data_IF_285287345803
#
_entry.id   IF_285287345803
#
_cell.length_a   1.000
_cell.length_b   1.000
_cell.length_c   1.000
_cell.angle_alpha   90.00
_cell.angle_beta   90.00
_cell.angle_gamma   90.00
#
_symmetry.space_group_name_H-M   'P 1'
#
loop_
_entity.id
_entity.type
_entity.pdbx_description
1 polymer ?
#
# COMPACT_ATOMS: atom_id res chain seq x y z
N UNK A 1 10.44 -2.31 8.96
CA UNK A 1 9.69 -3.69 7.95
C UNK A 1 8.60 -4.15 8.71
N UNK A 2 7.60 -4.61 7.39
CA UNK A 2 6.19 -5.20 7.99
C UNK A 2 5.96 -5.48 6.15
N UNK A 3 4.60 -6.40 6.68
CA UNK A 3 4.09 -7.18 5.65
C UNK A 3 3.06 -6.97 5.46
N UNK A 4 2.38 -7.15 4.03
CA UNK A 4 0.70 -7.43 3.95
C UNK A 4 0.93 -8.76 2.96
N UNK A 5 0.51 -9.79 3.79
CA UNK A 5 0.49 -11.23 3.15
C UNK A 5 -1.26 -11.90 2.42
N UNK A 6 -1.03 -12.56 1.67
CA UNK A 6 -1.91 -13.08 1.32
C UNK A 6 -2.43 -14.18 1.98
N UNK A 7 -4.19 -14.28 2.12
CA UNK A 7 -4.67 -14.97 3.00
C UNK A 7 -4.30 -16.48 2.78
N UNK A 8 -4.17 -16.97 1.73
CA UNK A 8 -3.59 -18.03 0.92
C UNK A 8 -2.24 -18.23 0.71
N UNK A 9 -1.42 -17.57 1.52
CA UNK A 9 0.39 -17.28 1.33
C UNK A 9 1.06 -18.23 1.55
N UNK A 10 0.69 -19.76 2.12
CA UNK A 10 1.73 -20.43 2.74
C UNK A 10 1.57 -21.44 1.26
N UNK A 11 0.63 -21.12 0.10
CA UNK A 11 0.53 -21.46 -1.23
C UNK A 11 0.35 -20.45 -2.32
N UNK A 12 0.42 -19.59 -2.35
CA UNK A 12 0.60 -18.50 -3.42
C UNK A 12 2.24 -17.57 -3.29
N UNK A 13 2.91 -17.93 -1.79
CA UNK A 13 4.22 -16.67 -1.30
C UNK A 13 3.81 -15.67 -1.42
N UNK A 14 2.59 -14.72 -2.31
CA UNK A 14 2.70 -13.67 -2.48
C UNK A 14 2.44 -12.36 -1.54
N UNK A 15 3.26 -12.41 -1.25
CA UNK A 15 2.64 -10.54 -0.17
C UNK A 15 3.68 -9.17 -0.76
N UNK A 16 3.11 -8.10 0.64
CA UNK A 16 3.46 -7.27 0.17
C UNK A 16 4.78 -6.91 0.98
N UNK A 17 5.60 -6.41 1.07
CA UNK A 17 6.82 -6.12 1.92
C UNK A 17 7.16 -4.70 1.33
N UNK A 18 7.23 -3.61 2.80
CA UNK A 18 7.51 -2.72 3.07
C UNK A 18 8.82 -2.02 3.93
N UNK A 19 9.67 -1.79 3.22
CA UNK A 19 10.93 -1.61 4.41
C UNK A 19 10.76 0.58 4.44
N UNK A 20 11.52 0.61 6.04
CA UNK A 20 11.86 2.23 5.80
C UNK A 20 13.48 2.37 5.53
N UNK A 21 13.49 3.34 4.25
CA UNK A 21 14.71 3.44 4.70
C UNK A 21 15.18 4.49 4.77
N UNK A 22 14.59 5.73 5.12
CA UNK A 22 14.75 6.90 5.82
C UNK A 22 13.32 7.55 6.31
N UNK A 23 13.98 8.45 7.76
CA UNK A 23 12.86 9.12 8.12
C UNK A 23 13.03 10.47 8.14
N UNK A 24 12.97 11.33 7.67
CA UNK A 24 13.51 12.89 7.61
C UNK A 24 12.15 14.21 8.64
N UNK A 25 12.69 14.85 9.65
CA UNK A 25 11.75 15.46 9.88
C UNK A 25 11.69 16.94 9.20
N UNK A 26 11.18 17.69 8.75
CA UNK A 26 11.47 18.93 7.92
C UNK A 26 10.52 19.38 8.64
N UNK A 27 10.82 20.70 9.43
CA UNK A 27 9.77 21.66 9.97
C UNK A 27 8.40 20.88 10.60
N UNK A 28 7.37 21.08 9.60
CA UNK A 28 6.19 20.92 9.98
C UNK A 28 5.28 19.39 9.76
N UNK A 29 6.72 18.43 8.82
CA UNK A 29 6.17 17.27 8.09
C UNK A 29 7.18 16.12 8.87
N UNK A 30 6.62 15.19 8.64
CA UNK A 30 7.42 13.87 8.47
C UNK A 30 7.70 13.29 6.90
N UNK A 31 8.99 13.49 6.12
CA UNK A 31 9.30 12.78 5.07
C UNK A 31 9.92 11.17 5.36
N UNK A 32 9.34 10.27 4.91
CA UNK A 32 9.22 8.77 4.73
C UNK A 32 9.67 8.12 3.67
N UNK A 33 10.85 7.77 3.29
CA UNK A 33 11.33 7.20 2.49
C UNK A 33 11.31 5.72 2.65
N UNK A 34 10.15 4.95 1.55
CA UNK A 34 9.73 3.91 1.52
C UNK A 34 9.70 2.78 0.61
N UNK A 35 10.27 1.71 0.82
CA UNK A 35 10.63 0.74 -0.55
C UNK A 35 10.02 -0.42 -0.02
N UNK A 36 8.39 0.02 -1.21
CA UNK A 36 7.32 -1.30 -1.47
C UNK A 36 8.07 -2.32 -2.31
N UNK A 37 8.03 -3.84 -1.83
CA UNK A 37 8.28 -4.65 -2.64
C UNK A 37 7.17 -5.69 -2.80
N UNK A 38 6.74 -6.02 -4.02
CA UNK A 38 6.19 -7.25 -4.77
C UNK A 38 6.65 -8.45 -4.80
N UNK A 39 6.72 -9.63 -3.34
CA UNK A 39 7.14 -10.50 -3.56
C UNK A 39 6.03 -11.56 -3.90
N UNK A 40 6.75 -12.32 -4.86
CA UNK A 40 5.87 -13.18 -5.93
C UNK A 40 6.65 -14.69 -5.83
N UNK A 41 5.89 -15.89 -5.80
CA UNK A 41 6.82 -17.06 -5.67
C UNK A 41 8.23 -17.45 -7.00
N UNK A 42 7.70 -16.51 -7.92
CA UNK A 42 8.98 -16.56 -8.90
C UNK A 42 9.95 -15.43 -9.16
N UNK A 43 9.86 -14.53 -7.86
CA UNK A 43 10.36 -13.28 -8.38
C UNK A 43 9.67 -12.57 -7.40
N UNK A 44 10.68 -10.78 -7.51
CA UNK A 44 10.27 -9.73 -6.57
C UNK A 44 10.77 -8.60 -7.60
N UNK A 45 9.55 -7.90 -7.15
CA UNK A 45 9.55 -5.89 -8.08
C UNK A 45 9.68 -5.06 -6.54
N UNK A 46 10.62 -4.53 -6.86
CA UNK A 46 10.27 -2.84 -5.73
C UNK A 46 10.67 -1.83 -6.19
N UNK A 47 9.54 -0.68 -5.51
CA UNK A 47 9.73 1.02 -6.19
C UNK A 47 10.04 1.26 -4.59
N UNK A 48 10.73 2.11 -4.61
CA UNK A 48 10.94 3.43 -3.81
C UNK A 48 10.02 4.12 -3.90
N UNK A 49 9.59 4.41 -2.72
CA UNK A 49 8.65 5.93 -2.92
C UNK A 49 8.78 6.84 -1.78
N UNK A 50 8.35 8.00 -1.90
CA UNK A 50 8.20 9.20 -0.77
C UNK A 50 7.26 9.70 -0.47
N UNK A 51 6.87 9.23 0.71
CA UNK A 51 5.92 9.48 1.41
C UNK A 51 5.36 10.81 2.79
N UNK A 52 4.80 11.68 2.83
CA UNK A 52 4.43 12.50 3.86
C UNK A 52 3.71 11.68 4.93
N UNK A 53 3.79 12.19 6.01
CA UNK A 53 2.56 12.06 7.35
C UNK A 53 1.10 12.24 6.72
N UNK A 54 0.89 13.20 6.13
CA UNK A 54 -0.25 13.32 5.33
C UNK A 54 -0.91 12.33 4.44
N UNK A 55 0.23 11.63 3.34
CA UNK A 55 -0.09 10.75 2.72
C UNK A 55 -0.75 9.34 3.32
N UNK A 56 0.34 8.98 4.33
CA UNK A 56 -0.10 7.65 5.64
C UNK A 56 -1.65 8.07 6.34
N UNK A 57 -1.97 9.27 6.63
CA UNK A 57 -2.54 9.63 7.49
C UNK A 57 -4.18 9.45 6.36
N UNK A 58 -4.07 10.34 5.01
CA UNK A 58 -4.63 10.06 3.51
C UNK A 58 -5.20 8.44 3.72
N UNK A 59 -4.45 7.62 3.60
CA UNK A 59 -4.07 6.28 3.23
C UNK A 59 -4.64 5.67 4.55
N UNK A 60 -4.49 5.77 5.76
CA UNK A 60 -4.97 5.04 6.89
C UNK A 60 -6.47 5.31 6.96
N UNK A 61 -6.67 6.99 6.82
CA UNK A 61 -8.38 7.21 7.02
C UNK A 61 -9.42 6.80 5.95
N UNK A 62 -8.92 6.32 4.10
CA UNK A 62 -9.41 5.55 3.45
C UNK A 62 -9.46 4.45 3.80
N UNK A 63 -8.59 3.11 4.01
CA UNK A 63 -8.39 1.80 4.54
C UNK A 63 -9.09 1.65 5.84
N UNK A 64 -10.01 2.40 6.87
CA UNK A 64 -10.75 3.02 7.63
C UNK A 64 -12.34 2.72 6.96
N UNK A 65 -12.50 3.33 6.40
CA UNK A 65 -13.70 3.83 6.02
C UNK A 65 -14.32 2.62 4.43
N UNK A 66 -13.82 1.52 4.20
CA UNK A 66 -13.82 0.71 3.50
C UNK A 66 -15.60 0.45 2.87
N UNK A 67 -15.93 0.63 1.83
CA UNK A 67 -16.77 0.03 1.26
C UNK A 67 -17.01 -1.20 0.84
N UNK A 68 -17.78 -1.34 -0.12
CA UNK A 68 -18.28 -2.62 -1.23
C UNK A 68 -17.22 -2.56 -2.29
N UNK A 69 -16.38 -1.41 -2.50
CA UNK A 69 -15.40 -1.47 -3.80
C UNK A 69 -15.62 0.41 -3.90
N UNK A 70 -13.32 0.18 -3.83
CA UNK A 70 -13.17 1.99 -3.99
C UNK A 70 -11.33 1.98 -4.35
N UNK A 71 -11.11 2.69 -4.34
CA UNK A 71 -10.00 3.15 -4.64
C UNK A 71 -9.11 3.73 -3.88
N UNK A 72 -7.99 3.54 -3.51
CA UNK A 72 -7.07 4.14 -2.02
C UNK A 72 -5.87 4.81 -2.94
N UNK A 73 -5.94 6.52 -2.48
CA UNK A 73 -4.68 6.83 -3.28
C UNK A 73 -4.12 7.85 -1.71
N UNK A 74 -2.80 7.70 -1.80
CA UNK A 74 -1.66 8.53 -1.52
C UNK A 74 -2.11 10.02 -2.33
N UNK A 75 -1.34 11.11 -1.43
CA UNK A 75 -1.06 12.77 -2.27
C UNK A 75 0.18 12.43 -3.35
N UNK A 76 1.11 11.92 -3.28
CA UNK A 76 2.08 11.35 -4.34
C UNK A 76 1.53 10.36 -4.82
N UNK A 77 1.28 10.46 -5.96
CA UNK A 77 0.88 9.09 -7.29
C UNK A 77 1.88 8.07 -7.32
N UNK A 78 2.70 7.63 -6.35
CA UNK A 78 3.77 6.72 -7.42
C UNK A 78 2.96 5.53 -6.73
N UNK A 79 2.30 5.35 -5.76
CA UNK A 79 1.84 4.16 -5.14
C UNK A 79 -0.32 4.07 -5.00
N UNK A 80 -0.79 3.45 -5.70
CA UNK A 80 -2.44 3.20 -5.67
C UNK A 80 -2.66 2.42 -5.13
N UNK A 81 -3.97 2.05 -4.63
CA UNK A 81 -4.36 0.51 -3.98
C UNK A 81 -6.14 0.70 -4.85
N UNK A 82 -6.87 -0.56 -5.16
CA UNK A 82 -7.73 -0.60 -5.21
C UNK A 82 -8.41 -1.77 -4.22
N UNK A 83 -9.48 -2.17 -4.41
CA UNK A 83 -10.35 -3.08 -3.69
C UNK A 83 -11.76 -3.33 -3.70
N UNK A 84 -11.96 -4.33 -3.64
CA UNK A 84 -13.45 -5.31 -3.55
C UNK A 84 -13.47 -5.96 -2.45
N UNK A 85 -14.51 -5.95 -1.80
CA UNK A 85 -15.25 -6.88 -0.88
C UNK A 85 -16.10 -7.57 -1.35
N UNK A 86 -14.95 -8.82 -0.42
CA UNK A 86 -15.46 -10.45 -1.03
C UNK A 86 -16.68 -11.01 -0.08
N UNK A 87 -16.87 -11.95 0.14
CA UNK A 87 -17.98 -12.69 1.34
C UNK A 87 -16.84 -12.30 2.73
N UNK A 88 -18.29 -12.48 3.58
CA UNK A 88 -17.64 -12.52 5.07
C UNK A 88 -16.86 -10.73 4.93
N UNK A 89 -15.52 -11.45 5.98
CA UNK A 89 -14.40 -10.02 6.32
C UNK A 89 -13.14 -9.66 5.18
N UNK A 90 -13.37 -10.65 3.96
CA UNK A 90 -12.27 -11.01 2.91
C UNK A 90 -12.52 -9.99 1.82
N UNK A 91 -11.38 -8.97 1.33
CA UNK A 91 -11.27 -8.42 0.20
C UNK A 91 -9.95 -8.74 -0.94
N UNK A 92 -10.39 -8.53 -1.76
CA UNK A 92 -9.39 -8.61 -3.32
C UNK A 92 -9.14 -6.95 -3.11
N UNK A 93 -7.98 -7.06 -2.92
CA UNK A 93 -6.93 -6.24 -2.56
C UNK A 93 -5.90 -5.73 -3.87
N UNK A 94 -5.55 -4.96 -4.30
CA UNK A 94 -4.78 -4.85 -5.96
C UNK A 94 -3.80 -3.49 -4.78
N UNK A 95 -2.36 -3.38 -5.34
CA UNK A 95 -1.54 -2.60 -5.17
C UNK A 95 -0.85 -2.17 -6.42
N UNK A 96 -0.78 -1.08 -6.86
CA UNK A 96 -0.51 -0.53 -8.08
C UNK A 96 0.39 0.31 -8.26
N UNK A 97 1.93 0.08 -8.70
CA UNK A 97 2.89 0.75 -9.26
C UNK A 97 2.56 1.57 -10.47
N UNK A 98 2.38 3.11 -9.66
CA UNK A 98 1.69 4.41 -10.70
C UNK A 98 2.91 4.79 -10.78
N UNK A 99 3.53 5.15 -12.14
CA UNK A 99 4.60 5.84 -11.93
C UNK A 99 4.40 7.29 -13.18
N UNK A 100 3.47 7.72 -11.99
CA UNK A 100 2.80 8.82 -12.95
C UNK A 100 1.68 9.27 -13.54
N UNK A 101 0.65 8.71 -13.37
CA UNK A 101 -0.65 8.28 -14.21
C UNK A 101 -2.06 8.45 -13.68
N UNK A 102 -1.98 8.54 -12.57
CA UNK A 102 -3.21 8.83 -12.23
C UNK A 102 -4.09 10.80 -12.60
N UNK A 103 -3.29 11.42 -13.12
CA UNK A 103 -3.54 12.66 -13.55
C UNK A 103 -3.45 13.02 -15.49
N UNK A 104 -3.22 12.05 -16.18
CA UNK A 104 -2.74 12.15 -17.18
C UNK A 104 -4.05 11.76 -18.20
N UNK A 105 -5.15 10.84 -17.97
CA UNK A 105 -5.83 10.16 -18.95
C UNK A 105 -5.79 9.72 -20.15
N UNK A 106 -4.21 9.21 -20.28
CA UNK A 106 -3.73 8.99 -21.58
C UNK A 106 -3.41 7.68 -21.71
N UNK A 107 -4.03 6.67 -22.36
CA UNK A 107 -3.56 5.03 -22.18
C UNK A 107 -2.69 4.95 -22.00
N UNK A 108 -2.10 3.90 -21.24
CA UNK A 108 -0.29 3.99 -20.84
C UNK A 108 -0.14 2.10 -20.44
N UNK A 109 0.42 1.73 -20.21
CA UNK A 109 0.94 0.53 -19.57
C UNK A 109 1.18 0.41 -17.77
N UNK A 110 0.00 -0.36 -17.74
CA UNK A 110 -0.50 -0.49 -15.86
C UNK A 110 0.43 -0.89 -14.84
N UNK A 111 1.46 -0.61 -15.07
CA UNK A 111 2.43 -0.93 -14.51
C UNK A 111 2.42 -2.43 -13.99
N UNK A 112 3.23 -3.17 -12.99
CA UNK A 112 3.32 -4.10 -12.05
C UNK A 112 2.05 -4.04 -11.22
N UNK A 113 0.86 -4.92 -11.13
CA UNK A 113 0.06 -4.60 -9.92
C UNK A 113 0.08 -5.81 -9.31
N UNK A 114 0.05 -6.11 -7.90
CA UNK A 114 0.10 -7.06 -6.79
C UNK A 114 -1.08 -7.44 -6.83
N UNK A 115 -1.96 -8.78 -6.53
CA UNK A 115 -3.31 -9.12 -6.29
C UNK A 115 -3.67 -9.79 -4.85
N UNK A 116 -3.90 -9.47 -3.32
CA UNK A 116 -4.17 -10.31 -2.65
C UNK A 116 -5.51 -10.30 -2.70
N UNK A 117 -6.03 -11.23 -1.60
CA UNK A 117 -6.88 -11.65 -1.00
C UNK A 117 -6.48 -11.49 0.43
N UNK A 118 -7.08 -10.73 1.20
CA UNK A 118 -6.95 -10.26 2.59
C UNK A 118 -7.85 -10.11 3.77
N UNK A 119 -7.94 -10.62 4.73
CA UNK A 119 -8.84 -9.86 5.92
C UNK A 119 -8.82 -8.56 6.01
N UNK A 120 -10.10 -8.28 6.41
CA UNK A 120 -9.97 -6.72 6.86
C UNK A 120 -9.04 -6.44 7.75
N UNK A 121 -9.25 -7.59 9.47
CA UNK A 121 -8.12 -7.29 9.81
C UNK A 121 -6.63 -6.82 9.59
N UNK A 122 -5.87 -7.61 8.73
CA UNK A 122 -4.83 -7.51 8.29
C UNK A 122 -4.89 -6.20 7.63
N UNK A 123 -5.22 -5.77 7.10
CA UNK A 123 -5.48 -4.35 6.53
C UNK A 123 -5.47 -3.04 7.53
N UNK A 124 -6.45 -3.53 8.44
CA UNK A 124 -6.22 -2.51 9.62
C UNK A 124 -5.03 -2.46 10.63
N UNK A 125 -4.44 -4.41 10.89
CA UNK A 125 -3.12 -3.84 11.68
C UNK A 125 -1.71 -3.71 10.37
N UNK A 126 -2.43 -3.91 9.10
CA UNK A 126 -1.27 -2.94 8.37
C UNK A 126 -1.20 -1.32 7.99
N UNK A 127 -2.38 -0.61 8.22
CA UNK A 127 -2.69 0.90 8.76
C UNK A 127 -2.23 1.58 10.30
N UNK A 128 -1.90 0.07 11.08
CA UNK A 128 -1.22 0.51 12.34
C UNK A 128 0.01 0.53 12.05
N UNK A 129 0.71 -0.14 11.13
CA UNK A 129 2.07 -0.22 11.37
C UNK A 129 2.05 1.06 10.33
N UNK A 130 1.69 1.34 9.45
CA UNK A 130 1.96 2.77 8.69
C UNK A 130 2.01 3.95 9.56
N UNK A 131 0.71 3.78 10.68
CA UNK A 131 0.48 5.34 11.18
C UNK A 131 1.63 5.36 12.69
N UNK A 132 2.20 3.96 13.01
CA UNK A 132 3.43 3.85 13.85
C UNK A 132 4.83 4.72 13.57
N UNK A 133 4.93 4.24 11.78
CA UNK A 133 5.88 5.59 11.48
C UNK A 133 6.05 6.52 11.85
N UNK A 134 4.64 7.41 12.02
CA UNK A 134 4.91 8.75 12.61
C UNK A 134 5.58 8.90 13.89
N UNK A 135 5.57 8.10 14.94
CA UNK A 135 5.47 8.02 16.06
C UNK A 135 6.76 7.56 16.32
N UNK A 136 7.13 7.13 15.52
CA UNK A 136 9.00 6.68 15.63
C UNK A 136 10.17 7.23 15.42
N UNK A 137 9.78 9.00 15.77
CA UNK A 137 10.87 10.33 15.66
C UNK A 137 10.77 11.28 16.74
#
# INVERSE_FOLDING_TARGET
MFFLKDEGFEYSKTQLKIEVIDIRNIEDFIQLQLRFTFDFSFGTFSHEVTWSNHDIEAVVSQLENLHLSGEITAIEPDISFSYQKMEGNLYTFYIHFDNGMIHSNMGTDSGISLRLIINRQSLVDWARQLTKLLHHT
#
